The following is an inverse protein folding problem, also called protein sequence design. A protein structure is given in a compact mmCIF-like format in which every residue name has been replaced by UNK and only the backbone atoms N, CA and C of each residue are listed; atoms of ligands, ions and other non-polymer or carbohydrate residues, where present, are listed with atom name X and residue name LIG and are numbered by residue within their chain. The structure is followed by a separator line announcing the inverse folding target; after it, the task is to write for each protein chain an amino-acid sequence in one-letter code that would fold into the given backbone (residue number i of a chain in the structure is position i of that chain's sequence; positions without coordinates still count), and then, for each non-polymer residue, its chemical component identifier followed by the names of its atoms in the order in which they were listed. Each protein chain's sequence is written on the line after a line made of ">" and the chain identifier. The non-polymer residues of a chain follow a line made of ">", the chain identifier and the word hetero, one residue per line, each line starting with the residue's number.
data_IF_049526857734
#
_entry.id   IF_049526857734
#
_cell.length_a   1.000
_cell.length_b   1.000
_cell.length_c   1.000
_cell.angle_alpha   90.00
_cell.angle_beta   90.00
_cell.angle_gamma   90.00
#
_symmetry.space_group_name_H-M   'P 1'
#
loop_
_entity.id
_entity.type
_entity.pdbx_description
1 polymer ?
#
# COMPACT_ATOMS: atom_id res chain seq x y z
N UNK A 1 32.65 -20.82 4.08
CA UNK A 1 31.95 -19.80 4.36
C UNK A 1 31.04 -20.00 5.88
N UNK A 2 32.36 -19.15 7.05
CA UNK A 2 31.62 -18.97 8.12
C UNK A 2 30.56 -18.24 7.79
N UNK A 3 29.11 -18.32 8.73
CA UNK A 3 27.82 -17.91 8.58
C UNK A 3 28.44 -16.04 8.81
N UNK A 4 27.48 -15.29 8.06
CA UNK A 4 26.72 -13.98 8.61
C UNK A 4 26.05 -14.40 9.77
N UNK A 5 26.26 -14.28 11.14
CA UNK A 5 24.62 -13.15 11.62
C UNK A 5 25.58 -12.71 12.59
N UNK A 6 24.55 -11.85 13.16
CA UNK A 6 23.59 -12.14 13.74
C UNK A 6 22.32 -11.08 14.49
N UNK A 7 22.94 -9.93 14.38
CA UNK A 7 21.38 -8.94 14.46
C UNK A 7 21.49 -7.94 13.74
N UNK A 8 20.90 -7.70 12.54
CA UNK A 8 20.15 -6.27 12.50
C UNK A 8 19.26 -6.43 13.33
N UNK A 9 19.14 -4.70 13.27
CA UNK A 9 18.19 -4.03 14.22
C UNK A 9 17.34 -4.94 14.75
N UNK A 10 17.52 -5.11 16.50
CA UNK A 10 16.46 -5.93 16.97
C UNK A 10 15.25 -5.29 16.62
N UNK A 11 13.61 -6.42 16.57
CA UNK A 11 12.76 -5.87 16.83
C UNK A 11 12.02 -4.41 18.03
N UNK A 12 12.61 -4.55 18.98
CA UNK A 12 12.79 -3.19 19.73
C UNK A 12 13.23 -2.12 19.89
N UNK A 13 14.03 -2.47 18.82
CA UNK A 13 15.27 -0.98 18.11
C UNK A 13 14.61 -0.25 16.70
N UNK A 14 13.66 -1.30 16.12
CA UNK A 14 12.73 -1.15 14.67
C UNK A 14 12.37 0.31 15.11
N UNK A 15 12.08 1.31 14.45
CA UNK A 15 10.92 2.80 14.66
C UNK A 15 10.17 2.14 13.09
N UNK A 16 9.01 1.46 13.11
CA UNK A 16 8.84 1.72 11.67
C UNK A 16 8.62 2.84 11.31
N UNK A 17 8.13 4.18 11.91
CA UNK A 17 7.83 5.61 11.94
C UNK A 17 8.96 5.96 11.27
N UNK A 18 9.85 5.84 11.85
CA UNK A 18 11.34 6.57 11.46
C UNK A 18 12.07 6.33 10.06
N UNK A 19 11.58 6.55 8.93
CA UNK A 19 12.35 6.30 7.48
C UNK A 19 13.74 6.93 7.15
N UNK A 20 14.23 7.58 8.09
CA UNK A 20 16.10 7.83 8.21
C UNK A 20 16.41 7.23 9.78
N UNK A 21 15.72 6.02 9.70
CA UNK A 21 16.96 4.91 10.39
C UNK A 21 17.57 4.03 9.87
N UNK A 22 18.96 4.09 10.40
CA UNK A 22 20.13 3.28 9.53
C UNK A 22 20.04 1.74 10.27
N UNK A 23 19.49 1.26 9.08
CA UNK A 23 18.92 -0.45 9.44
C UNK A 23 20.70 -1.43 9.04
N UNK A 24 21.43 -0.73 8.69
CA UNK A 24 23.18 -1.13 8.63
C UNK A 24 24.02 -0.55 9.65
N UNK A 25 23.74 0.20 10.85
CA UNK A 25 24.37 0.31 11.94
C UNK A 25 24.52 -0.85 12.78
N UNK A 26 24.28 -1.57 12.48
CA UNK A 26 24.49 -3.06 13.58
C UNK A 26 25.48 -4.37 12.65
N UNK A 27 25.44 -3.92 11.32
CA UNK A 27 26.42 -4.52 10.51
C UNK A 27 27.82 -4.62 10.83
N UNK A 28 28.57 -5.68 10.37
CA UNK A 28 29.50 -5.14 10.37
C UNK A 28 30.64 -4.78 8.77
N UNK A 29 31.41 -4.32 8.74
CA UNK A 29 32.23 -4.01 7.43
C UNK A 29 32.50 -5.32 6.69
N UNK A 30 32.68 -5.95 7.40
CA UNK A 30 32.61 -7.62 6.61
C UNK A 30 31.77 -7.94 6.12
N UNK A 31 30.59 -7.79 6.57
CA UNK A 31 29.26 -8.15 6.66
C UNK A 31 28.60 -7.25 5.41
N UNK A 32 28.81 -5.77 5.60
CA UNK A 32 28.71 -4.84 4.20
C UNK A 32 29.06 -5.53 3.10
N UNK A 33 30.84 -5.60 3.11
CA UNK A 33 31.05 -6.16 1.95
C UNK A 33 30.64 -7.54 1.39
N UNK A 34 30.32 -8.55 2.21
CA UNK A 34 29.77 -10.05 1.69
C UNK A 34 28.21 -9.39 1.19
N UNK A 35 27.31 -9.13 1.51
CA UNK A 35 26.04 -8.38 1.30
C UNK A 35 25.98 -7.13 1.08
N UNK A 36 26.06 -6.59 -0.11
CA UNK A 36 26.50 -4.77 -0.08
C UNK A 36 24.83 -4.69 -0.61
N UNK A 37 24.24 -5.80 -0.94
CA UNK A 37 22.58 -5.71 -1.33
C UNK A 37 22.17 -5.21 -2.62
N UNK A 38 21.32 -5.28 -3.42
CA UNK A 38 21.34 -5.24 -4.49
C UNK A 38 20.46 -3.55 -5.20
N UNK A 39 20.70 -2.82 -4.54
CA UNK A 39 20.45 -1.40 -5.11
C UNK A 39 21.63 -0.68 -6.06
N UNK A 40 21.50 -0.29 -6.86
CA UNK A 40 22.08 0.18 -7.59
C UNK A 40 22.36 2.03 -6.91
N UNK A 41 23.64 2.40 -6.92
CA UNK A 41 23.57 3.81 -6.90
C UNK A 41 23.29 4.72 -7.70
N UNK A 42 22.40 6.09 -7.57
CA UNK A 42 21.23 6.96 -7.91
C UNK A 42 21.45 7.15 -9.24
N UNK A 43 22.65 6.61 -10.17
CA UNK A 43 22.26 6.91 -11.52
C UNK A 43 23.19 5.34 -12.55
N UNK A 44 23.51 4.40 -11.58
CA UNK A 44 24.03 3.40 -12.24
C UNK A 44 22.58 2.57 -13.06
N UNK A 45 22.63 2.11 -13.85
CA UNK A 45 22.30 0.77 -14.74
C UNK A 45 22.13 -0.19 -14.20
N UNK A 46 21.19 -1.27 -13.66
CA UNK A 46 21.72 -2.52 -13.16
C UNK A 46 22.58 -3.52 -14.11
N UNK A 47 23.73 -3.68 -13.28
CA UNK A 47 24.47 -4.43 -13.92
C UNK A 47 24.59 -6.12 -13.69
N UNK A 48 23.91 -6.62 -12.81
CA UNK A 48 23.46 -8.09 -12.41
C UNK A 48 24.59 -8.43 -11.14
N UNK A 49 25.46 -7.88 -10.54
CA UNK A 49 26.47 -7.37 -10.01
C UNK A 49 25.56 -7.77 -8.28
N UNK A 50 25.97 -7.96 -6.98
CA UNK A 50 25.48 -8.56 -6.15
C UNK A 50 24.84 -7.26 -5.78
N UNK A 51 26.13 -6.20 -5.41
CA UNK A 51 25.99 -4.27 -4.96
C UNK A 51 24.85 -3.79 -6.48
N UNK A 52 24.25 -4.39 -7.21
CA UNK A 52 23.78 -3.41 -8.52
C UNK A 52 23.11 -4.13 -9.03
N UNK A 53 21.65 -4.96 -8.91
CA UNK A 53 20.72 -5.60 -9.35
C UNK A 53 19.57 -4.80 -9.56
N UNK A 54 18.95 -3.82 -9.14
CA UNK A 54 18.12 -2.95 -9.55
C UNK A 54 18.40 -1.19 -8.75
N UNK A 55 17.92 -0.57 -9.72
CA UNK A 55 17.38 0.95 -9.23
C UNK A 55 15.76 0.84 -8.96
N UNK A 56 15.14 1.89 -7.95
CA UNK A 56 13.88 1.96 -8.05
C UNK A 56 13.67 3.78 -7.82
N UNK A 57 12.67 4.45 -8.89
CA UNK A 57 12.39 5.78 -9.20
C UNK A 57 10.85 5.62 -8.51
N UNK A 58 10.94 6.55 -8.26
CA UNK A 58 9.19 7.42 -7.73
C UNK A 58 8.34 7.69 -9.17
N UNK A 59 7.53 6.58 -9.56
CA UNK A 59 6.71 6.60 -10.55
C UNK A 59 5.33 7.57 -10.17
N UNK A 60 4.69 7.75 -9.31
CA UNK A 60 3.51 8.16 -8.96
C UNK A 60 2.56 7.22 -8.20
N UNK A 61 1.22 7.50 -7.97
CA UNK A 61 0.94 6.89 -7.21
C UNK A 61 -0.88 7.36 -7.64
N UNK A 62 -1.63 6.54 -7.60
CA UNK A 62 -3.14 6.33 -7.88
C UNK A 62 -3.92 6.06 -6.38
N UNK A 63 -4.52 6.92 -5.86
CA UNK A 63 -5.63 6.88 -4.70
C UNK A 63 -6.86 5.64 -5.01
N UNK A 64 -7.14 4.71 -4.38
CA UNK A 64 -8.46 3.66 -4.68
C UNK A 64 -9.73 4.85 -4.45
N UNK A 65 -9.44 6.01 -4.02
CA UNK A 65 -10.90 6.83 -3.73
C UNK A 65 -10.88 7.86 -5.02
N UNK A 66 -9.62 7.98 -5.49
CA UNK A 66 -10.25 8.75 -7.09
C UNK A 66 -10.31 7.44 -8.23
N UNK A 67 -9.95 6.34 -7.77
CA UNK A 67 -10.26 5.10 -8.94
C UNK A 67 -12.02 4.86 -8.51
N UNK A 68 -12.49 4.63 -7.80
CA UNK A 68 -13.70 4.25 -7.06
C UNK A 68 -14.72 5.21 -7.13
N UNK A 69 -14.38 6.81 -6.85
CA UNK A 69 -14.75 8.17 -6.93
C UNK A 69 -15.88 8.50 -5.66
N UNK A 70 -15.11 7.68 -4.35
CA UNK A 70 -14.99 8.34 -3.17
C UNK A 70 -14.41 9.98 -3.32
N UNK A 71 -15.30 10.72 -2.50
CA UNK A 71 -15.50 12.01 -2.56
C UNK A 71 -14.48 12.37 -1.32
N UNK A 72 -14.23 11.61 -0.01
CA UNK A 72 -13.75 11.61 0.99
C UNK A 72 -13.33 10.89 1.55
N UNK A 73 -12.25 9.50 1.65
CA UNK A 73 -12.47 8.40 2.52
C UNK A 73 -12.08 8.92 3.93
N UNK A 74 -12.09 9.40 4.51
CA UNK A 74 -12.00 9.27 5.70
C UNK A 74 -13.82 9.71 6.36
N UNK A 75 -14.29 10.12 5.70
CA UNK A 75 -15.98 10.69 5.71
C UNK A 75 -16.46 8.85 5.57
N UNK A 76 -16.51 8.18 4.16
CA UNK A 76 -16.86 6.92 3.75
C UNK A 76 -16.62 5.99 5.11
N UNK A 77 -15.17 5.92 5.48
CA UNK A 77 -14.40 4.82 6.05
C UNK A 77 -15.28 5.37 7.60
N UNK A 78 -15.01 6.28 7.92
CA UNK A 78 -14.92 6.71 9.36
C UNK A 78 -16.16 6.93 10.20
N UNK A 79 -16.71 8.29 9.08
CA UNK A 79 -17.97 9.05 10.28
C UNK A 79 -18.85 8.78 9.45
N UNK A 80 -19.30 8.04 8.12
CA UNK A 80 -20.52 8.09 7.19
C UNK A 80 -22.02 7.05 7.80
N UNK A 81 -21.04 6.28 8.94
CA UNK A 81 -22.29 5.71 9.51
C UNK A 81 -22.94 6.44 10.47
N UNK A 82 -21.91 6.96 11.63
CA UNK A 82 -22.64 7.57 12.67
C UNK A 82 -23.08 9.28 12.05
N UNK A 83 -22.87 9.49 11.07
CA UNK A 83 -23.53 10.69 10.48
C UNK A 83 -24.99 9.86 10.16
N UNK A 84 -24.99 9.34 9.29
CA UNK A 84 -26.06 8.68 8.82
C UNK A 84 -27.28 8.50 10.06
N UNK A 85 -26.31 7.70 11.93
CA UNK A 85 -27.48 7.12 12.22
C UNK A 85 -28.14 8.50 13.31
N UNK A 86 -27.12 9.56 13.48
CA UNK A 86 -27.57 11.11 13.91
C UNK A 86 -28.91 11.54 13.15
N UNK A 87 -28.62 11.60 11.82
CA UNK A 87 -29.68 11.74 11.10
C UNK A 87 -31.00 11.31 10.88
N UNK A 88 -31.06 9.93 11.58
CA UNK A 88 -32.15 8.98 11.56
C UNK A 88 -32.79 9.04 12.52
N UNK A 89 -32.26 9.48 13.43
CA UNK A 89 -32.65 9.30 14.86
C UNK A 89 -33.19 11.20 15.02
N UNK A 90 -32.90 11.96 14.05
CA UNK A 90 -33.45 13.50 13.99
C UNK A 90 -34.73 13.66 12.63
N UNK A 91 -34.66 12.11 12.34
CA UNK A 91 -35.96 12.26 11.35
C UNK A 91 -35.22 13.09 9.68
N UNK A 92 -34.00 13.05 9.79
CA UNK A 92 -32.99 14.09 8.36
C UNK A 92 -33.33 12.46 7.67
N UNK A 93 -33.19 11.21 7.44
CA UNK A 93 -33.04 10.64 6.92
C UNK A 93 -33.40 9.67 7.03
N UNK A 94 -33.53 8.24 6.17
CA UNK A 94 -34.95 6.94 6.81
C UNK A 94 -33.77 5.98 6.40
N UNK A 95 -33.65 5.46 7.37
CA UNK A 95 -32.62 4.17 7.95
C UNK A 95 -33.06 2.83 7.02
N UNK A 96 -32.06 1.91 6.64
CA UNK A 96 -30.73 1.45 7.31
C UNK A 96 -29.72 1.95 7.17
N UNK A 97 -29.00 2.53 8.10
CA UNK A 97 -27.65 3.36 7.84
C UNK A 97 -26.53 1.76 7.25
N UNK A 98 -25.89 2.12 6.33
CA UNK A 98 -24.74 0.99 6.36
C UNK A 98 -23.95 1.49 6.70
N UNK A 99 -22.36 0.35 7.46
CA UNK A 99 -21.43 0.68 7.71
C UNK A 99 -20.41 0.68 6.79
N UNK A 100 -19.65 1.22 5.62
CA UNK A 100 -18.76 1.48 4.72
C UNK A 100 -17.85 0.46 5.10
N UNK A 101 -17.30 -0.46 4.36
CA UNK A 101 -16.14 -1.07 4.12
C UNK A 101 -15.52 -1.54 2.86
N UNK A 102 -14.26 -1.29 2.64
CA UNK A 102 -13.64 -1.48 1.09
C UNK A 102 -13.79 -3.24 1.19
N UNK A 103 -13.78 -3.77 2.02
CA UNK A 103 -13.95 -5.21 1.29
C UNK A 103 -14.45 -6.14 2.80
N UNK A 104 -15.66 -6.61 2.48
CA UNK A 104 -15.86 -7.55 3.82
C UNK A 104 -15.28 -9.48 3.25
N UNK A 105 -14.63 -10.08 4.15
CA UNK A 105 -14.34 -11.48 3.57
C UNK A 105 -15.19 -12.93 3.38
N UNK A 106 -16.49 -12.38 4.24
CA UNK A 106 -17.77 -13.12 4.21
C UNK A 106 -18.61 -13.41 3.31
N UNK A 107 -18.76 -11.88 2.23
CA UNK A 107 -19.04 -11.67 0.81
C UNK A 107 -18.24 -11.65 -0.07
N UNK A 108 -16.62 -11.61 -0.02
CA UNK A 108 -15.99 -11.49 -1.18
C UNK A 108 -16.60 -10.08 -2.03
N UNK A 109 -16.27 -9.22 -1.16
CA UNK A 109 -17.46 -8.05 -1.37
C UNK A 109 -17.12 -6.34 -0.52
N UNK A 110 -16.88 -5.17 -1.29
CA UNK A 110 -16.47 -4.39 -0.54
C UNK A 110 -17.94 -4.14 0.15
N UNK A 111 -18.51 -2.72 0.84
CA UNK A 111 -19.83 -2.41 1.26
C UNK A 111 -19.54 -0.81 1.08
N UNK A 112 -20.13 -0.07 -0.18
CA UNK A 112 -20.52 0.88 -0.31
C UNK A 112 -19.24 1.04 -1.31
N UNK A 113 -18.59 0.19 -1.80
CA UNK A 113 -17.75 0.13 -3.16
C UNK A 113 -17.18 -1.20 -3.74
N UNK A 114 -17.39 -1.48 -5.06
CA UNK A 114 -17.31 -2.50 -6.00
C UNK A 114 -16.16 -3.06 -5.92
N UNK A 115 -15.39 -1.91 -5.39
CA UNK A 115 -13.22 -2.27 -6.16
C UNK A 115 -12.98 -3.93 -5.83
N UNK A 116 -12.84 -3.87 -4.72
CA UNK A 116 -12.75 -5.73 -4.17
C UNK A 116 -13.52 -6.51 -5.04
N UNK A 117 -15.10 -6.92 -4.90
CA UNK A 117 -15.65 -7.50 -5.27
C UNK A 117 -15.13 -9.12 -6.19
N UNK A 118 -14.77 -10.20 -5.49
CA UNK A 118 -14.26 -11.03 -6.70
C UNK A 118 -13.25 -10.89 -6.57
N UNK A 119 -12.35 -11.27 -4.99
CA UNK A 119 -10.95 -10.17 -5.11
C UNK A 119 -10.31 -11.46 -5.84
N UNK A 120 -10.43 -12.39 -5.85
CA UNK A 120 -9.49 -14.05 -6.58
C UNK A 120 -9.84 -14.04 -7.70
N UNK A 121 -10.98 -13.22 -8.23
CA UNK A 121 -11.29 -13.39 -9.65
C UNK A 121 -10.50 -12.57 -10.57
N UNK A 122 -9.95 -13.52 -11.74
CA UNK A 122 -8.76 -13.47 -12.76
C UNK A 122 -9.79 -12.50 -13.40
N UNK A 123 -10.72 -12.11 -13.82
CA UNK A 123 -11.44 -11.38 -14.82
C UNK A 123 -11.38 -10.52 -14.81
N UNK A 124 -11.77 -9.63 -12.99
CA UNK A 124 -12.45 -8.98 -12.29
C UNK A 124 -10.66 -8.01 -11.84
N UNK A 125 -10.10 -8.76 -11.55
CA UNK A 125 -8.74 -8.71 -11.64
C UNK A 125 -8.05 -7.63 -12.68
N UNK A 126 -7.96 -8.40 -13.66
CA UNK A 126 -7.77 -7.90 -14.95
C UNK A 126 -8.44 -5.98 -15.69
N UNK A 127 -9.41 -6.07 -15.09
CA UNK A 127 -10.41 -4.90 -15.08
C UNK A 127 -10.06 -3.88 -14.30
N UNK A 128 -9.76 -4.22 -13.00
CA UNK A 128 -8.87 -3.27 -12.14
C UNK A 128 -7.68 -3.05 -12.31
N UNK A 129 -7.01 -3.77 -12.88
CA UNK A 129 -5.22 -3.24 -13.66
C UNK A 129 -5.73 -2.50 -14.60
N UNK A 130 -6.70 -2.62 -15.72
CA UNK A 130 -6.57 -1.88 -16.87
C UNK A 130 -7.37 -0.52 -16.28
N UNK A 131 -8.28 -0.16 -15.49
CA UNK A 131 -8.60 1.15 -14.61
C UNK A 131 -7.91 1.98 -14.02
N UNK A 132 -6.67 1.38 -13.23
CA UNK A 132 -5.53 1.90 -12.45
C UNK A 132 -4.69 2.24 -14.01
N UNK A 133 -4.38 1.52 -15.14
CA UNK A 133 -3.52 1.78 -15.76
C UNK A 133 -3.82 3.40 -16.94
N UNK A 134 -5.14 2.93 -16.95
CA UNK A 134 -6.20 4.60 -17.28
C UNK A 134 -5.24 5.55 -16.72
N UNK A 135 -6.22 5.33 -15.00
CA UNK A 135 -5.99 6.69 -14.60
C UNK A 135 -4.64 7.05 -14.44
N UNK A 136 -3.62 6.15 -14.19
CA UNK A 136 -2.34 6.75 -14.24
C UNK A 136 -1.68 7.05 -15.22
N UNK A 137 -2.17 6.46 -16.14
CA UNK A 137 -1.87 7.17 -17.95
C UNK A 137 -2.39 8.85 -18.05
N UNK A 138 -3.33 9.06 -17.07
CA UNK A 138 -4.10 10.48 -17.30
C UNK A 138 -3.55 11.46 -16.24
N UNK A 139 -3.19 10.62 -15.27
CA UNK A 139 -2.61 11.36 -13.95
C UNK A 139 -0.87 12.02 -14.48
N UNK A 140 -0.26 10.77 -15.25
CA UNK A 140 0.77 11.22 -15.04
C UNK A 140 0.93 11.13 -16.62
N UNK A 141 1.21 11.70 -17.63
CA UNK A 141 1.43 11.78 -19.08
C UNK A 141 2.64 11.23 -19.18
#
# INVERSE_FOLDING_TARGET
>A
PGACPSMGMTNNEIDANMASQDVNLYKTEDCKAQNPGGRCLYSAYPTGAADCTYTVEDAGEVLIDEMVGIANYHVFWNTSYTTCMDHVSQGLEEGPCIQNREYDPLTDAGIGISFWDGRLDVDKGKERMERLRALFATKYP
#
